data_IF_597294870013
#
_entry.id   IF_597294870013
#
_cell.length_a   1.000
_cell.length_b   1.000
_cell.length_c   1.000
_cell.angle_alpha   90.00
_cell.angle_beta   90.00
_cell.angle_gamma   90.00
#
_symmetry.space_group_name_H-M   'P 1'
#
loop_
_entity.id
_entity.type
_entity.pdbx_description
1 polymer ?
#
# COMPACT_ATOMS: atom_id res chain seq x y z
N UNK A 1 -15.60 -10.07 8.18
CA UNK A 1 -16.18 -9.39 6.59
C UNK A 1 -17.03 -9.30 6.17
N UNK A 2 -15.86 -10.76 5.29
CA UNK A 2 -16.65 -11.59 4.16
C UNK A 2 -18.30 -12.29 4.05
N UNK A 3 -18.51 -12.56 5.32
CA UNK A 3 -19.85 -13.61 5.58
C UNK A 3 -20.55 -12.11 5.54
N UNK A 4 -20.70 -11.44 6.39
CA UNK A 4 -21.41 -10.29 6.34
C UNK A 4 -21.37 -9.64 5.09
N UNK A 5 -20.93 -9.49 4.38
CA UNK A 5 -20.91 -9.03 2.46
C UNK A 5 -21.75 -9.60 1.95
N UNK A 6 -21.59 -11.12 1.77
CA UNK A 6 -21.91 -12.05 1.21
C UNK A 6 -23.49 -12.01 1.48
N UNK A 7 -23.54 -12.41 3.07
CA UNK A 7 -25.32 -11.81 3.68
C UNK A 7 -26.16 -10.80 3.05
N UNK A 8 -25.54 -9.66 3.38
CA UNK A 8 -25.96 -8.11 3.06
C UNK A 8 -26.12 -8.57 1.45
N UNK A 9 -25.28 -9.24 0.56
CA UNK A 9 -25.34 -9.47 -0.84
C UNK A 9 -26.77 -9.86 -1.16
N UNK A 10 -26.82 -11.25 -0.29
CA UNK A 10 -27.95 -12.18 -0.92
C UNK A 10 -29.16 -11.61 0.04
N UNK A 11 -29.30 -10.55 0.52
CA UNK A 11 -30.38 -9.58 1.01
C UNK A 11 -30.74 -8.35 -0.48
N UNK A 12 -29.86 -7.71 -0.98
CA UNK A 12 -29.65 -6.90 -1.81
C UNK A 12 -30.43 -6.91 -3.13
N UNK A 13 -29.47 -8.74 -3.37
CA UNK A 13 -29.51 -9.07 -5.05
C UNK A 13 -31.32 -9.34 -5.25
N UNK A 14 -32.12 -9.74 -4.19
CA UNK A 14 -33.26 -10.04 -4.25
C UNK A 14 -34.72 -9.08 -3.88
N UNK A 15 -33.94 -7.76 -3.48
CA UNK A 15 -34.71 -6.97 -2.94
C UNK A 15 -35.42 -5.97 -3.80
N UNK A 16 -36.86 -6.07 -3.41
CA UNK A 16 -37.68 -5.37 -4.84
C UNK A 16 -37.70 -3.46 -5.23
N UNK A 17 -37.14 -3.25 -3.64
CA UNK A 17 -36.76 -1.92 -4.00
C UNK A 17 -35.33 -1.86 -5.06
N UNK A 18 -34.29 -2.27 -4.75
CA UNK A 18 -32.81 -2.19 -5.53
C UNK A 18 -33.29 -2.30 -6.77
N UNK A 19 -33.88 -3.58 -7.15
CA UNK A 19 -34.26 -4.06 -8.27
C UNK A 19 -35.20 -3.30 -9.52
N UNK A 20 -35.79 -2.25 -8.29
CA UNK A 20 -36.40 -1.27 -9.13
C UNK A 20 -35.76 -0.38 -10.01
N UNK A 21 -34.71 -0.14 -9.01
CA UNK A 21 -33.91 1.38 -9.29
C UNK A 21 -32.89 0.56 -9.94
N UNK A 22 -32.65 -0.92 -10.70
CA UNK A 22 -31.58 -0.97 -11.42
C UNK A 22 -32.46 -1.58 -12.67
N UNK A 23 -33.70 -1.21 -12.84
CA UNK A 23 -34.85 -1.15 -14.05
C UNK A 23 -34.91 0.04 -14.71
N UNK A 24 -34.44 1.54 -13.56
CA UNK A 24 -34.83 2.77 -14.11
C UNK A 24 -33.22 2.85 -15.18
N UNK A 25 -32.20 2.25 -14.77
CA UNK A 25 -31.11 2.45 -15.31
C UNK A 25 -30.71 2.37 -16.55
N UNK A 26 -31.70 1.69 -17.36
CA UNK A 26 -31.92 0.89 -18.93
C UNK A 26 -30.62 0.37 -19.20
N UNK A 27 -29.99 -0.39 -18.73
CA UNK A 27 -29.39 -1.53 -18.94
C UNK A 27 -29.97 -2.54 -20.08
N UNK A 28 -29.17 -3.03 -21.28
CA UNK A 28 -29.37 -3.50 -22.28
C UNK A 28 -29.88 -4.96 -22.04
N UNK A 29 -30.77 -5.27 -22.32
CA UNK A 29 -31.37 -7.33 -22.55
C UNK A 29 -32.35 -6.80 -21.50
N UNK A 30 -33.42 -8.00 -21.05
CA UNK A 30 -34.34 -8.22 -20.49
C UNK A 30 -34.54 -7.56 -18.81
N UNK A 31 -35.61 -6.85 -18.64
CA UNK A 31 -35.81 -6.68 -17.29
C UNK A 31 -35.18 -7.81 -16.15
N UNK A 32 -34.14 -7.50 -15.47
CA UNK A 32 -33.50 -8.72 -13.93
C UNK A 32 -34.36 -8.98 -13.34
N UNK A 33 -34.31 -9.82 -12.72
CA UNK A 33 -35.11 -10.72 -11.75
C UNK A 33 -34.54 -10.27 -10.27
N UNK A 34 -33.05 -10.77 -10.61
CA UNK A 34 -31.69 -10.66 -9.20
C UNK A 34 -30.56 -9.77 -10.04
N UNK A 35 -29.78 -9.21 -9.29
CA UNK A 35 -28.64 -8.70 -8.85
C UNK A 35 -27.54 -9.39 -9.71
N UNK A 36 -27.81 -10.56 -9.28
CA UNK A 36 -26.78 -11.86 -9.92
C UNK A 36 -27.10 -11.83 -10.86
N UNK A 37 -27.84 -11.74 -11.93
CA UNK A 37 -28.18 -11.55 -13.32
C UNK A 37 -27.44 -10.70 -13.99
N UNK A 38 -27.12 -9.23 -13.12
CA UNK A 38 -26.65 -8.05 -13.42
C UNK A 38 -24.98 -8.40 -13.21
N UNK A 39 -24.87 -9.01 -12.34
CA UNK A 39 -23.45 -9.96 -12.53
C UNK A 39 -23.02 -10.69 -13.26
N UNK A 40 -23.60 -11.54 -13.82
CA UNK A 40 -23.47 -11.94 -15.08
C UNK A 40 -23.57 -11.72 -15.99
N UNK A 41 -24.08 -10.74 -16.77
CA UNK A 41 -23.93 -10.04 -17.30
C UNK A 41 -22.67 -9.11 -17.25
N UNK A 42 -22.35 -8.94 -16.35
CA UNK A 42 -20.98 -8.23 -16.27
C UNK A 42 -19.91 -9.21 -16.28
N UNK A 43 -20.43 -10.46 -16.83
CA UNK A 43 -19.13 -11.98 -17.22
C UNK A 43 -18.42 -12.39 -15.90
N UNK A 44 -19.51 -12.13 -14.65
CA UNK A 44 -19.16 -13.14 -13.34
C UNK A 44 -19.58 -14.66 -13.70
N UNK A 45 -18.68 -15.25 -13.55
CA UNK A 45 -19.07 -16.33 -13.20
C UNK A 45 -18.69 -17.06 -12.06
N UNK A 46 -19.47 -17.34 -10.86
CA UNK A 46 -19.25 -17.80 -9.58
C UNK A 46 -18.65 -19.15 -10.18
N UNK A 47 -17.89 -19.75 -9.13
CA UNK A 47 -17.27 -20.93 -9.12
C UNK A 47 -18.30 -22.28 -9.01
N UNK A 48 -18.81 -23.11 -9.45
CA UNK A 48 -19.38 -24.23 -9.65
C UNK A 48 -18.94 -24.69 -8.24
N UNK A 49 -19.94 -23.93 -6.93
CA UNK A 49 -20.00 -24.99 -5.87
C UNK A 49 -20.15 -23.97 -4.80
N UNK A 50 -20.15 -22.68 -4.81
CA UNK A 50 -20.06 -21.62 -3.79
C UNK A 50 -22.02 -21.40 -3.51
N UNK A 51 -22.57 -21.83 -2.73
CA UNK A 51 -23.71 -21.43 -2.42
C UNK A 51 -24.93 -22.04 -3.41
N UNK A 52 -24.99 -23.07 -3.95
CA UNK A 52 -26.28 -23.15 -4.65
C UNK A 52 -26.50 -24.58 -3.48
N UNK A 53 -28.31 -24.18 -2.93
CA UNK A 53 -28.98 -25.38 -2.13
C UNK A 53 -29.66 -26.30 -3.53
N UNK A 54 -29.39 -27.31 -3.62
CA UNK A 54 -30.38 -27.96 -4.85
C UNK A 54 -31.68 -27.14 -5.10
N UNK A 55 -31.91 -26.87 -6.72
CA UNK A 55 -33.23 -26.47 -6.43
C UNK A 55 -33.97 -27.65 -6.91
N UNK A 56 -34.70 -28.20 -6.10
CA UNK A 56 -36.10 -29.16 -5.86
C UNK A 56 -36.73 -28.83 -7.48
N UNK A 57 -36.08 -29.96 -8.64
CA UNK A 57 -36.98 -30.26 -9.58
C UNK A 57 -37.86 -29.12 -10.29
N UNK A 58 -36.72 -28.03 -10.95
CA UNK A 58 -37.26 -27.65 -12.08
C UNK A 58 -36.78 -27.64 -13.25
N UNK A 59 -37.58 -28.64 -14.44
CA UNK A 59 -36.98 -29.34 -15.44
C UNK A 59 -36.24 -28.46 -15.97
N UNK A 60 -35.19 -29.06 -16.97
CA UNK A 60 -34.69 -28.49 -17.94
C UNK A 60 -35.38 -28.10 -19.00
N UNK A 61 -35.47 -26.69 -19.31
CA UNK A 61 -35.68 -25.95 -20.60
C UNK A 61 -34.72 -25.06 -20.35
N UNK A 62 -33.58 -25.67 -20.38
CA UNK A 62 -32.29 -24.51 -20.39
C UNK A 62 -32.09 -23.91 -21.97
N UNK A 63 -33.22 -23.01 -22.71
CA UNK A 63 -32.84 -21.65 -23.62
C UNK A 63 -31.27 -21.71 -23.54
N UNK A 64 -30.75 -21.83 -24.59
CA UNK A 64 -29.50 -21.79 -24.87
C UNK A 64 -29.06 -20.17 -24.53
N UNK A 65 -28.39 -20.12 -23.37
CA UNK A 65 -27.99 -18.64 -22.95
C UNK A 65 -26.70 -18.69 -23.86
N UNK A 66 -27.07 -17.57 -24.82
CA UNK A 66 -25.78 -17.22 -26.31
C UNK A 66 -24.99 -16.73 -24.77
N UNK A 67 -23.43 -17.50 -25.23
CA UNK A 67 -22.59 -17.29 -24.98
C UNK A 67 -22.17 -15.97 -25.53
N UNK A 68 -21.97 -15.12 -24.66
CA UNK A 68 -21.74 -13.46 -25.02
C UNK A 68 -20.43 -13.47 -25.63
N UNK A 69 -19.88 -12.60 -26.52
CA UNK A 69 -18.65 -12.11 -27.07
C UNK A 69 -17.82 -11.71 -26.10
N UNK A 70 -16.60 -11.86 -25.39
CA UNK A 70 -16.23 -11.19 -24.35
C UNK A 70 -16.59 -9.94 -24.42
N UNK A 71 -16.22 -8.87 -25.46
CA UNK A 71 -16.71 -7.65 -25.61
C UNK A 71 -17.96 -7.60 -24.95
N UNK A 72 -19.12 -7.93 -25.33
CA UNK A 72 -20.35 -7.74 -24.93
C UNK A 72 -20.17 -7.77 -23.11
N UNK A 73 -19.71 -8.84 -22.32
CA UNK A 73 -19.75 -8.22 -21.02
C UNK A 73 -19.28 -7.13 -20.45
N UNK A 74 -17.92 -6.91 -21.31
CA UNK A 74 -17.28 -5.51 -20.80
C UNK A 74 -17.81 -4.14 -21.03
N UNK A 75 -18.17 -4.23 -22.22
CA UNK A 75 -19.46 -2.66 -22.73
C UNK A 75 -20.26 -2.99 -21.60
N UNK A 76 -20.93 -4.00 -21.07
CA UNK A 76 -22.20 -4.01 -20.53
C UNK A 76 -21.70 -3.73 -19.05
N UNK A 77 -20.11 -3.93 -18.44
CA UNK A 77 -19.60 -3.60 -17.03
C UNK A 77 -19.12 -1.93 -17.33
N UNK A 78 -18.85 -1.43 -18.49
CA UNK A 78 -18.30 -0.04 -18.83
C UNK A 78 -19.70 0.88 -18.26
N UNK A 79 -21.09 0.00 -19.02
CA UNK A 79 -22.41 1.05 -18.52
C UNK A 79 -22.46 0.68 -16.99
N UNK A 80 -22.00 -0.09 -16.28
CA UNK A 80 -22.60 0.00 -14.81
C UNK A 80 -21.41 0.75 -14.24
N UNK A 81 -20.35 0.87 -14.78
CA UNK A 81 -19.30 1.90 -14.34
C UNK A 81 -19.68 2.90 -14.52
N UNK A 82 -20.40 3.54 -15.33
CA UNK A 82 -20.55 4.76 -15.82
C UNK A 82 -22.22 5.41 -14.57
N UNK A 83 -22.41 4.44 -14.34
CA UNK A 83 -23.39 4.52 -13.10
C UNK A 83 -23.29 4.46 -11.90
N UNK A 84 -21.78 3.64 -11.38
CA UNK A 84 -21.28 3.73 -10.46
C UNK A 84 -20.36 4.81 -9.52
N UNK A 85 -20.50 6.12 -10.53
CA UNK A 85 -19.87 7.37 -10.39
C UNK A 85 -20.61 7.83 -9.07
N UNK A 86 -22.09 8.09 -9.77
CA UNK A 86 -23.04 8.55 -8.95
C UNK A 86 -24.13 7.79 -8.11
N UNK A 87 -24.34 6.19 -8.72
CA UNK A 87 -24.97 5.30 -7.74
C UNK A 87 -24.36 4.71 -6.80
N UNK A 88 -24.63 4.17 -5.53
CA UNK A 88 -23.62 3.66 -4.47
C UNK A 88 -24.10 2.16 -5.20
N UNK A 89 -25.52 1.16 -5.15
CA UNK A 89 -25.53 0.00 -5.85
C UNK A 89 -24.90 -0.43 -7.30
N UNK A 90 -24.66 0.47 -7.98
CA UNK A 90 -23.84 0.51 -9.35
C UNK A 90 -22.38 0.08 -8.70
N UNK A 91 -21.53 0.65 -7.79
CA UNK A 91 -20.76 0.65 -6.84
C UNK A 91 -20.51 -0.79 -6.62
N UNK A 92 -21.72 -0.76 -5.88
CA UNK A 92 -21.48 -2.31 -4.85
C UNK A 92 -21.43 -3.54 -5.63
N UNK A 93 -22.46 -3.40 -6.84
CA UNK A 93 -22.29 -4.69 -7.89
C UNK A 93 -20.55 -4.46 -8.76
N UNK A 94 -20.48 -3.77 -8.69
CA UNK A 94 -18.76 -3.68 -9.54
C UNK A 94 -17.95 -4.47 -8.33
N UNK A 95 -17.91 -3.89 -6.89
CA UNK A 95 -17.19 -4.44 -6.09
C UNK A 95 -17.42 -5.96 -6.03
N UNK A 96 -18.49 -6.44 -5.78
CA UNK A 96 -19.27 -7.48 -5.69
C UNK A 96 -18.22 -8.58 -6.74
N UNK A 97 -18.59 -7.92 -7.95
CA UNK A 97 -17.61 -8.41 -9.00
C UNK A 97 -16.32 -8.88 -9.21
N UNK A 98 -15.58 -7.96 -8.81
CA UNK A 98 -14.30 -8.00 -8.39
C UNK A 98 -13.56 -8.47 -6.76
N UNK A 99 -14.63 -8.37 -6.09
CA UNK A 99 -14.42 -9.11 -4.32
C UNK A 99 -13.44 -10.98 -4.64
N UNK A 100 -13.70 -11.54 -5.43
CA UNK A 100 -13.19 -12.72 -5.38
C UNK A 100 -11.94 -12.60 -5.81
N UNK A 101 -11.36 -11.78 -6.81
CA UNK A 101 -10.02 -11.25 -6.86
C UNK A 101 -9.16 -10.23 -5.76
N UNK A 102 -10.02 -9.57 -5.47
CA UNK A 102 -9.17 -9.12 -4.05
C UNK A 102 -9.01 -10.18 -3.22
N UNK A 103 -9.84 -11.39 -2.65
CA UNK A 103 -9.54 -12.56 -2.14
C UNK A 103 -8.21 -13.22 -2.23
N UNK A 104 -8.29 -13.19 -3.78
CA UNK A 104 -6.87 -14.08 -4.14
C UNK A 104 -5.89 -13.04 -4.17
N UNK A 105 -5.68 -11.54 -4.05
CA UNK A 105 -4.68 -10.78 -3.64
C UNK A 105 -4.35 -10.83 -2.41
N UNK A 106 -5.48 -10.93 -1.49
CA UNK A 106 -5.28 -10.66 0.18
C UNK A 106 -4.60 -12.44 0.09
N UNK A 107 -4.88 -13.03 0.08
CA UNK A 107 -4.36 -14.27 0.07
C UNK A 107 -2.83 -14.64 -0.47
N UNK A 108 -2.55 -13.82 -1.72
CA UNK A 108 -1.16 -13.94 -2.05
C UNK A 108 -0.05 -13.03 -1.31
N UNK A 109 -0.70 -11.88 -0.32
CA UNK A 109 0.36 -10.80 0.58
C UNK A 109 0.12 -11.49 1.94
N UNK A 110 -0.92 -12.23 2.32
CA UNK A 110 -0.76 -12.98 3.62
C UNK A 110 0.20 -13.88 4.63
N UNK A 111 0.75 -14.17 5.11
CA UNK A 111 1.45 -14.24 5.52
C UNK A 111 0.71 -15.59 6.82
N UNK A 112 -0.01 -15.01 7.38
CA UNK A 112 -1.33 -15.79 8.68
C UNK A 112 -2.43 -15.85 7.83
N UNK A 113 -3.42 -16.41 8.84
CA UNK A 113 -5.22 -16.48 8.40
C UNK A 113 -5.66 -14.79 8.78
N UNK A 114 -4.91 -14.63 10.16
CA UNK A 114 -5.58 -13.20 10.78
C UNK A 114 -5.24 -11.91 10.12
N UNK A 115 -3.97 -12.53 9.56
CA UNK A 115 -3.84 -11.05 8.58
C UNK A 115 -4.34 -11.24 7.49
N UNK A 116 -4.99 -11.54 6.26
CA UNK A 116 -5.81 -12.18 5.24
C UNK A 116 -6.97 -11.45 5.50
N UNK A 117 -7.45 -11.26 6.64
CA UNK A 117 -8.98 -10.83 7.03
C UNK A 117 -8.82 -9.04 6.93
N UNK A 118 -7.75 -8.53 7.39
CA UNK A 118 -7.51 -7.51 7.98
C UNK A 118 -6.92 -6.51 6.49
N UNK A 119 -6.01 -7.55 5.54
CA UNK A 119 -5.69 -6.92 4.58
C UNK A 119 -6.99 -6.63 3.40
N UNK A 120 -7.93 -7.83 3.41
CA UNK A 120 -9.00 -7.81 2.57
C UNK A 120 -9.79 -6.86 3.42
N UNK A 121 -10.12 -6.39 3.97
CA UNK A 121 -10.83 -5.49 4.78
C UNK A 121 -10.63 -3.73 4.32
N UNK A 122 -9.05 -4.06 4.72
CA UNK A 122 -8.24 -2.91 3.58
C UNK A 122 -8.49 -2.50 2.13
N UNK A 123 -8.00 -3.63 1.58
CA UNK A 123 -8.39 -3.86 -0.20
C UNK A 123 -9.78 -3.16 -0.38
N UNK A 124 -10.97 -3.94 0.21
CA UNK A 124 -12.23 -3.50 0.29
C UNK A 124 -12.27 -1.75 0.46
N UNK A 125 -11.76 -1.62 1.71
CA UNK A 125 -12.10 0.23 1.64
C UNK A 125 -11.66 1.08 1.02
N UNK A 126 -10.38 0.41 0.43
CA UNK A 126 -9.70 1.41 -0.82
C UNK A 126 -10.74 1.09 -2.46
N UNK A 127 -11.02 -0.17 -2.75
CA UNK A 127 -11.82 -0.12 -3.71
C UNK A 127 -13.13 0.85 -4.09
N UNK A 128 -13.43 0.56 -3.04
CA UNK A 128 -14.36 1.98 -3.16
C UNK A 128 -14.72 2.98 -3.99
N UNK A 129 -13.76 3.68 -3.33
CA UNK A 129 -13.34 5.23 -4.12
C UNK A 129 -12.61 4.96 -5.07
N UNK A 130 -12.19 4.22 -5.24
CA UNK A 130 -11.59 3.44 -7.00
C UNK A 130 -12.74 3.65 -7.39
N UNK A 131 -13.77 2.45 -7.07
CA UNK A 131 -14.61 2.35 -8.57
C UNK A 131 -14.78 3.56 -8.64
N UNK A 132 -15.57 3.80 -7.37
CA UNK A 132 -16.21 5.51 -7.99
C UNK A 132 -15.59 6.63 -8.74
N UNK A 133 -14.41 6.41 -8.77
CA UNK A 133 -12.92 7.56 -9.55
C UNK A 133 -12.60 6.98 -10.93
N UNK A 134 -12.91 5.80 -11.11
CA UNK A 134 -12.09 5.32 -12.19
C UNK A 134 -12.72 5.70 -13.52
N UNK A 135 -11.63 6.29 -14.46
CA UNK A 135 -11.46 6.59 -15.38
C UNK A 135 -11.97 6.31 -16.63
N UNK A 136 -13.65 5.75 -16.23
CA UNK A 136 -13.76 5.16 -17.75
C UNK A 136 -13.71 5.97 -18.74
N UNK A 137 -13.57 7.06 -19.55
CA UNK A 137 -13.53 7.84 -20.64
C UNK A 137 -11.78 7.41 -20.90
N UNK A 138 -10.93 7.45 -20.40
CA UNK A 138 -9.83 6.97 -20.70
C UNK A 138 -9.16 5.30 -20.29
N UNK A 139 -10.01 4.11 -19.84
CA UNK A 139 -9.44 3.08 -19.92
C UNK A 139 -11.00 2.29 -19.82
N UNK A 140 -11.96 2.33 -21.19
CA UNK A 140 -12.95 1.85 -21.47
C UNK A 140 -12.58 0.54 -21.29
N UNK A 141 -11.40 -0.28 -21.46
CA UNK A 141 -11.25 -2.05 -21.58
C UNK A 141 -10.67 -1.97 -20.58
N UNK A 142 -10.46 -3.47 -20.51
CA UNK A 142 -9.65 -3.82 -19.04
C UNK A 142 -10.34 -3.43 -17.86
N UNK A 143 -11.70 -3.68 -17.39
CA UNK A 143 -11.80 -2.24 -15.93
C UNK A 143 -11.50 -3.33 -15.02
N UNK A 144 -11.76 -4.28 -14.98
CA UNK A 144 -11.92 -5.59 -13.79
C UNK A 144 -10.36 -5.67 -13.55
N UNK A 145 -9.12 -6.22 -14.19
CA UNK A 145 -7.78 -6.73 -13.95
C UNK A 145 -7.30 -5.02 -13.45
N UNK A 146 -7.72 -3.60 -14.36
CA UNK A 146 -7.34 -2.44 -13.80
C UNK A 146 -7.84 -1.71 -12.69
N UNK A 147 -8.84 -2.00 -11.88
CA UNK A 147 -9.47 -2.03 -10.83
C UNK A 147 -8.82 -2.80 -9.52
N UNK A 148 -8.65 -3.82 -10.04
CA UNK A 148 -7.98 -4.74 -8.84
C UNK A 148 -5.98 -4.47 -9.02
N UNK A 149 -5.81 -3.77 -10.02
CA UNK A 149 -4.54 -3.33 -9.46
C UNK A 149 -4.39 -1.87 -9.04
N UNK A 150 -4.81 -1.00 -9.55
CA UNK A 150 -4.79 0.85 -8.66
C UNK A 150 -5.37 0.03 -7.06
N UNK A 151 -6.75 -0.60 -6.82
CA UNK A 151 -6.83 -1.44 -5.38
C UNK A 151 -5.88 -1.80 -4.91
N UNK A 152 -5.01 -2.35 -5.26
CA UNK A 152 -3.35 -3.34 -5.10
C UNK A 152 -2.77 -2.26 -4.43
N UNK A 153 -2.19 -1.30 -5.98
CA UNK A 153 -1.07 -0.50 -5.81
C UNK A 153 -1.65 0.78 -4.32
N UNK A 154 -2.59 0.91 -4.26
CA UNK A 154 -3.43 2.02 -3.20
C UNK A 154 -2.64 1.17 -1.97
N UNK A 155 -3.23 0.20 -1.93
CA UNK A 155 -3.47 -0.65 -0.57
C UNK A 155 -1.82 -0.95 -0.22
N UNK A 156 -0.74 -1.80 -1.11
CA UNK A 156 0.63 -1.92 -0.95
C UNK A 156 1.71 -1.27 -1.18
N UNK A 157 1.41 -0.45 -2.13
CA UNK A 157 2.86 0.43 -3.08
C UNK A 157 2.50 1.57 -2.52
N UNK A 158 1.53 2.53 -2.09
CA UNK A 158 0.99 3.87 -2.22
C UNK A 158 1.56 3.91 -0.48
N UNK A 159 1.50 3.25 0.54
CA UNK A 159 1.94 3.59 1.89
C UNK A 159 3.31 3.51 2.18
N UNK A 160 4.25 2.96 1.56
CA UNK A 160 5.48 1.81 1.13
C UNK A 160 6.35 3.18 0.54
N UNK A 161 5.31 4.16 -0.97
CA UNK A 161 6.19 4.89 -1.43
C UNK A 161 5.65 6.50 -0.65
N UNK A 162 5.21 6.34 0.11
CA UNK A 162 4.68 7.49 1.19
C UNK A 162 6.33 8.08 2.25
N UNK A 163 7.04 8.58 2.31
CA UNK A 163 8.17 8.57 2.87
C UNK A 163 7.64 9.48 4.35
N UNK A 164 6.49 9.65 4.53
CA UNK A 164 5.53 9.93 5.66
C UNK A 164 4.56 9.62 5.91
N UNK A 165 4.44 8.61 6.23
CA UNK A 165 3.16 8.43 7.09
C UNK A 165 2.29 8.66 8.36
N UNK A 166 3.03 9.65 8.98
CA UNK A 166 2.63 10.88 9.77
C UNK A 166 1.89 12.05 9.65
N UNK A 167 0.86 12.25 9.50
CA UNK A 167 0.25 13.74 9.69
C UNK A 167 0.04 14.52 10.63
N UNK A 168 1.32 15.04 11.19
CA UNK A 168 1.32 16.18 12.48
C UNK A 168 0.79 17.00 11.85
N UNK A 169 -0.53 17.85 12.87
CA UNK A 169 -0.90 19.09 12.80
C UNK A 169 0.00 20.15 13.25
N UNK A 170 -0.09 20.71 12.21
CA UNK A 170 1.17 22.07 12.14
C UNK A 170 0.21 23.58 11.57
N UNK A 171 0.42 24.34 12.58
CA UNK A 171 0.17 25.65 12.36
C UNK A 171 0.51 26.24 11.01
N UNK A 172 -0.20 26.73 10.23
CA UNK A 172 0.37 27.42 8.79
C UNK A 172 1.14 27.91 8.73
N UNK A 173 1.85 28.70 9.56
CA UNK A 173 3.32 29.54 9.82
C UNK A 173 3.81 28.42 9.80
N UNK A 174 4.26 26.96 10.51
CA UNK A 174 5.39 26.39 10.62
C UNK A 174 5.97 26.25 9.13
N UNK A 175 5.15 26.16 7.80
CA UNK A 175 6.24 26.02 7.14
C UNK A 175 6.77 27.30 6.15
N UNK A 176 6.74 28.14 6.90
CA UNK A 176 6.94 29.67 6.37
C UNK A 176 8.28 29.50 7.61
N UNK A 177 8.44 28.92 8.62
CA UNK A 177 9.41 29.09 9.31
C UNK A 177 10.88 28.38 9.18
N UNK A 178 11.83 29.91 8.71
CA UNK A 178 13.71 28.79 8.41
C UNK A 178 13.59 28.15 9.21
N UNK A 179 14.32 26.34 8.83
CA UNK A 179 14.29 25.69 9.86
C UNK A 179 15.94 26.18 9.61
N UNK A 180 16.08 26.31 11.45
CA UNK A 180 17.72 26.60 11.68
C UNK A 180 18.34 25.43 12.14
N UNK A 181 19.35 25.01 10.94
CA UNK A 181 19.99 23.91 11.59
C UNK A 181 20.88 24.50 12.50
N UNK A 182 21.05 23.82 13.81
CA UNK A 182 21.87 23.44 14.81
C UNK A 182 22.62 24.31 14.40
N UNK A 183 23.35 24.80 14.84
CA UNK A 183 24.87 25.50 14.31
C UNK A 183 25.98 25.00 15.53
N UNK A 184 26.23 23.75 15.82
CA UNK A 184 26.77 22.72 16.27
C UNK A 184 28.07 23.20 16.33
N UNK A 185 29.12 23.47 16.96
CA UNK A 185 30.37 23.91 16.99
C UNK A 185 30.86 22.13 16.11
N UNK A 186 32.03 22.90 15.40
CA UNK A 186 32.84 21.42 15.08
C UNK A 186 33.66 20.52 16.17
N UNK A 187 34.43 21.25 17.29
CA UNK A 187 33.92 20.78 18.40
C UNK A 187 33.21 19.91 19.42
N UNK A 188 31.91 20.20 19.18
CA UNK A 188 31.01 19.88 19.56
C UNK A 188 30.28 18.47 19.29
N UNK A 189 30.53 18.74 17.49
CA UNK A 189 30.07 17.49 16.89
C UNK A 189 31.19 16.49 16.92
N UNK A 190 32.87 16.83 16.86
CA UNK A 190 33.49 15.83 17.25
C UNK A 190 33.24 15.01 18.51
N UNK A 191 32.93 15.85 19.93
CA UNK A 191 32.80 15.14 21.02
C UNK A 191 31.54 14.41 20.82
N UNK A 192 30.62 14.92 20.24
CA UNK A 192 29.30 13.97 20.24
C UNK A 192 29.38 12.30 19.35
N UNK A 193 30.26 12.77 18.32
CA UNK A 193 30.77 11.18 17.43
C UNK A 193 31.71 10.73 18.09
N UNK A 194 32.85 11.03 18.89
CA UNK A 194 33.44 10.19 19.74
C UNK A 194 32.92 9.58 20.71
N UNK A 195 31.98 10.37 21.20
CA UNK A 195 31.00 9.56 22.36
C UNK A 195 29.92 8.71 22.21
N UNK A 196 29.49 8.48 20.69
CA UNK A 196 28.58 7.57 19.94
C UNK A 196 29.45 6.43 19.71
N UNK A 197 30.64 6.82 19.05
CA UNK A 197 32.12 5.73 18.79
C UNK A 197 32.24 4.91 19.70
N UNK A 198 32.39 5.43 20.63
CA UNK A 198 32.73 4.77 22.01
C UNK A 198 31.47 3.78 22.38
N UNK A 199 30.27 3.97 22.62
CA UNK A 199 28.99 3.17 23.04
C UNK A 199 29.10 2.29 21.67
N UNK A 200 29.64 2.28 20.67
CA UNK A 200 29.94 1.25 19.21
C UNK A 200 30.92 0.69 19.66
N UNK A 201 32.11 0.69 20.39
CA UNK A 201 33.13 -0.07 20.59
C UNK A 201 34.49 0.24 20.69
N UNK A 202 34.67 1.63 20.19
CA UNK A 202 36.13 2.11 19.75
C UNK A 202 36.65 2.75 21.06
N UNK A 203 38.28 1.86 20.89
CA UNK A 203 39.18 1.96 22.31
C UNK A 203 39.03 3.20 22.90
N UNK A 204 39.29 3.32 24.21
CA UNK A 204 39.35 4.86 24.42
C UNK A 204 41.08 5.25 24.79
N UNK A 205 41.45 4.56 24.40
CA UNK A 205 43.36 4.90 23.75
C UNK A 205 43.52 5.67 22.53
N UNK A 206 42.43 5.48 21.66
CA UNK A 206 42.28 6.14 20.68
C UNK A 206 41.14 7.11 20.61
N UNK A 207 40.28 7.40 21.36
CA UNK A 207 39.60 8.10 21.53
C UNK A 207 40.48 9.39 22.40
N UNK A 208 41.42 9.07 23.38
CA UNK A 208 42.56 9.64 24.14
C UNK A 208 43.74 10.28 22.97
N UNK A 209 43.91 9.55 21.76
CA UNK A 209 45.13 10.19 20.81
C UNK A 209 44.49 11.31 19.99
N UNK A 210 43.16 10.89 19.74
CA UNK A 210 42.55 12.55 19.24
C UNK A 210 42.46 13.04 19.58
N UNK A 211 42.16 12.85 21.11
CA UNK A 211 41.71 14.17 21.81
C UNK A 211 43.17 15.45 22.34
N UNK A 212 45.03 14.28 22.15
CA UNK A 212 45.53 14.98 22.39
C UNK A 212 46.27 15.81 20.77
N UNK A 213 45.82 15.09 19.62
CA UNK A 213 45.57 15.88 18.72
C UNK A 213 44.97 17.14 18.35
N UNK A 214 43.78 17.35 18.83
CA UNK A 214 42.59 18.32 18.84
C UNK A 214 43.59 19.08 20.08
N UNK A 215 43.64 18.93 20.80
CA UNK A 215 44.56 19.80 22.11
C UNK A 215 46.19 20.74 21.34
N UNK A 216 46.88 19.68 21.29
CA UNK A 216 48.26 20.12 20.54
C UNK A 216 48.51 20.97 19.57
N UNK A 217 47.64 20.48 18.17
CA UNK A 217 46.87 20.63 16.86
C UNK A 217 48.27 20.34 16.11
N UNK A 218 49.74 20.16 16.46
CA UNK A 218 50.73 19.74 15.97
C UNK A 218 50.91 18.07 16.42
N UNK A 219 50.58 17.25 15.01
CA UNK A 219 51.37 15.68 15.52
C UNK A 219 53.05 15.54 15.61
N UNK A 220 53.90 16.51 15.31
CA UNK A 220 55.31 16.32 16.03
C UNK A 220 55.14 16.96 17.31
N UNK A 221 54.28 17.40 18.11
CA UNK A 221 54.15 17.70 19.69
C UNK A 221 53.70 16.77 20.36
N UNK A 222 52.40 15.87 19.97
CA UNK A 222 52.07 14.78 20.02
C UNK A 222 52.99 12.88 19.96
N UNK A 223 53.68 13.57 19.08
CA UNK A 223 54.74 11.85 18.73
C UNK A 223 55.90 12.49 19.56
N UNK A 224 56.40 13.55 20.47
CA UNK A 224 57.18 13.82 21.18
C UNK A 224 56.91 13.74 22.57
N UNK A 225 55.29 13.52 22.94
CA UNK A 225 55.03 13.25 23.86
C UNK A 225 55.12 11.92 24.50
N UNK A 226 54.53 10.89 23.09
CA UNK A 226 54.35 9.83 23.22
C UNK A 226 56.08 8.68 22.90
N UNK A 227 56.74 9.68 22.71
CA UNK A 227 57.82 8.90 21.81
C UNK A 227 57.92 8.20 21.08
N UNK A 228 57.20 8.35 19.92
CA UNK A 228 57.06 7.83 18.71
C UNK A 228 57.77 8.87 17.68
N UNK A 229 57.85 8.47 16.16
CA UNK A 229 58.11 9.36 15.10
C UNK A 229 56.18 9.89 14.44
N UNK A 230 56.36 11.21 14.25
CA UNK A 230 55.71 12.03 13.62
C UNK A 230 54.94 11.24 12.29
N UNK A 231 55.76 10.15 11.91
CA UNK A 231 55.03 9.22 10.93
C UNK A 231 54.01 8.09 11.76
N UNK A 232 54.10 7.53 12.34
CA UNK A 232 53.16 6.99 13.67
C UNK A 232 52.11 7.42 13.92
N UNK A 233 52.35 8.63 14.93
CA UNK A 233 51.02 9.53 15.11
C UNK A 233 50.29 9.73 13.78
N UNK A 234 50.57 9.98 12.90
CA UNK A 234 49.79 10.45 11.58
C UNK A 234 48.95 8.54 11.04
N UNK A 235 50.15 7.86 10.89
CA UNK A 235 49.37 6.81 10.66
C UNK A 235 48.63 5.85 11.73
N UNK A 236 48.23 6.11 12.68
CA UNK A 236 47.32 5.76 13.89
C UNK A 236 46.02 6.49 13.90
N UNK A 237 46.23 7.93 13.38
CA UNK A 237 45.33 8.37 13.26
C UNK A 237 44.50 8.31 12.03
N UNK A 238 45.17 8.06 10.70
CA UNK A 238 44.24 7.91 9.65
C UNK A 238 44.00 6.31 9.98
N UNK A 239 44.06 5.60 10.42
CA UNK A 239 43.43 4.03 10.83
C UNK A 239 42.38 4.29 11.94
N UNK A 240 42.39 4.99 12.87
CA UNK A 240 41.33 5.41 13.95
C UNK A 240 40.40 6.26 13.17
N UNK A 241 40.61 7.36 12.07
CA UNK A 241 39.42 8.02 11.48
C UNK A 241 38.72 6.74 10.09
N UNK A 242 39.67 6.49 9.95
CA UNK A 242 39.17 4.81 8.87
C UNK A 242 38.01 4.19 9.88
N UNK A 243 38.23 4.20 10.90
CA UNK A 243 37.56 2.79 11.97
C UNK A 243 36.51 3.90 12.16
N UNK A 244 36.41 5.06 12.97
CA UNK A 244 35.22 5.79 13.02
C UNK A 244 34.20 6.13 12.22
N UNK A 245 34.66 6.40 10.65
CA UNK A 245 33.71 6.73 9.88
C UNK A 245 33.06 5.22 9.02
N UNK A 246 33.93 3.84 9.25
CA UNK A 246 33.06 2.62 9.13
C UNK A 246 31.82 2.55 10.58
N UNK A 247 32.28 2.97 11.80
CA UNK A 247 31.60 2.67 12.75
C UNK A 247 30.32 3.43 12.53
N UNK A 248 30.26 4.72 12.65
CA UNK A 248 29.37 5.62 12.22
C UNK A 248 28.37 5.29 11.16
N UNK A 249 29.05 4.93 10.02
CA UNK A 249 28.35 4.07 8.69
C UNK A 249 27.66 3.16 9.22
N UNK A 250 27.88 2.50 10.16
CA UNK A 250 27.16 0.75 10.23
C UNK A 250 26.01 1.58 10.96
N UNK A 251 26.16 2.70 11.95
CA UNK A 251 24.88 3.28 12.75
C UNK A 251 24.10 3.84 12.39
N UNK A 252 23.93 4.69 11.04
CA UNK A 252 23.13 5.39 10.66
C UNK A 252 22.17 4.55 9.35
#
# INVERSE_FOLDING_TARGET
MLCRLHDEWHHISIRSSELRTVRTWGLPGLPVQSLDEVLARCGYRPAPGAGQAPPVAATATATATTAGTPDHYEDYLLQVMYLARAEPLAARIVLQRILPALVAVANRHAASHTDRHAMLDELVANAWPIIRRYPCERRPRHIVPNLVRDTSFETFVRPVRRKSSGEVPMTHDQLDRPTHEPVIGALEELVAVLHEARRLGLAQADIDLLAQIVTMGRPEEVALVLEVTPRTVRNHRDAIVHRLRNIVREAA
#
